data_IF_071682272899
#
_entry.id   IF_071682272899
#
_cell.length_a   1.000
_cell.length_b   1.000
_cell.length_c   1.000
_cell.angle_alpha   90.00
_cell.angle_beta   90.00
_cell.angle_gamma   90.00
#
_symmetry.space_group_name_H-M   'P 1'
#
loop_
_entity.id
_entity.type
_entity.pdbx_description
1 polymer ?
#
# COMPACT_ATOMS: atom_id res chain seq x y z
N UNK A 1 8.05 18.65 65.48
CA UNK A 1 7.55 17.24 65.23
C UNK A 1 6.96 18.16 63.70
N UNK A 2 7.60 17.90 62.46
CA UNK A 2 6.97 16.66 61.70
C UNK A 2 5.54 16.85 61.02
N UNK A 3 4.76 17.22 59.90
CA UNK A 3 5.23 16.43 58.44
C UNK A 3 4.97 17.74 57.16
N UNK A 4 5.89 17.12 56.27
CA UNK A 4 5.11 18.00 54.75
C UNK A 4 4.61 17.36 54.22
N UNK A 5 3.85 17.23 53.38
CA UNK A 5 3.10 16.48 52.29
C UNK A 5 2.29 17.17 51.44
N UNK A 6 2.06 17.18 50.11
CA UNK A 6 3.00 16.93 49.08
C UNK A 6 3.19 17.45 47.68
N UNK A 7 4.24 18.06 47.14
CA UNK A 7 4.20 18.30 45.42
C UNK A 7 3.80 16.90 44.73
N UNK A 8 2.81 17.06 44.49
CA UNK A 8 2.82 15.96 43.10
C UNK A 8 3.41 16.46 41.68
N UNK A 9 4.69 15.23 42.30
CA UNK A 9 5.35 16.13 40.44
C UNK A 9 4.15 15.60 39.71
N UNK A 10 3.85 16.35 38.53
CA UNK A 10 3.23 15.47 37.08
C UNK A 10 3.87 14.53 36.59
N UNK A 11 3.30 13.55 35.95
CA UNK A 11 3.78 11.89 35.81
C UNK A 11 4.73 12.64 34.75
N UNK A 12 6.05 12.60 34.46
CA UNK A 12 6.80 12.05 33.64
C UNK A 12 7.04 11.04 32.49
N UNK A 13 5.37 10.61 32.14
CA UNK A 13 5.69 10.08 30.91
C UNK A 13 6.58 10.36 29.73
N UNK A 14 7.30 9.87 29.62
CA UNK A 14 8.41 10.06 28.65
C UNK A 14 7.20 10.06 27.02
N UNK A 15 6.90 10.82 26.21
CA UNK A 15 5.96 10.70 25.08
C UNK A 15 6.97 9.79 24.23
N UNK A 16 6.23 8.67 23.55
CA UNK A 16 7.42 7.99 22.39
C UNK A 16 7.26 9.08 21.29
N UNK A 17 8.30 8.89 20.89
CA UNK A 17 8.82 9.74 20.20
C UNK A 17 8.75 9.24 18.74
N UNK A 18 7.45 8.98 18.00
CA UNK A 18 7.41 8.00 16.54
C UNK A 18 7.72 8.30 15.46
N UNK A 19 8.56 8.37 14.76
CA UNK A 19 8.82 8.29 13.18
C UNK A 19 7.85 8.81 12.24
N UNK A 20 7.63 9.63 11.84
CA UNK A 20 6.10 10.05 10.92
C UNK A 20 6.38 8.74 9.91
N UNK A 21 5.18 7.98 10.23
CA UNK A 21 4.49 7.05 9.24
C UNK A 21 4.11 7.61 7.83
N UNK A 22 4.99 7.92 6.94
CA UNK A 22 4.74 8.52 5.88
C UNK A 22 3.71 7.75 4.66
N UNK A 23 2.81 8.26 4.18
CA UNK A 23 2.13 7.61 3.00
C UNK A 23 2.55 8.05 1.39
N UNK A 24 2.45 6.67 0.96
CA UNK A 24 2.67 6.54 -0.36
C UNK A 24 1.91 7.24 -1.46
N UNK A 25 2.99 7.49 -2.31
CA UNK A 25 2.16 8.76 -3.19
C UNK A 25 1.87 8.22 -4.53
N UNK A 26 0.57 7.86 -5.25
CA UNK A 26 0.44 7.95 -6.48
C UNK A 26 1.00 8.77 -7.68
N UNK A 27 2.03 8.71 -8.13
CA UNK A 27 2.64 9.60 -9.45
C UNK A 27 2.44 8.97 -10.58
N UNK A 28 2.18 7.91 -11.01
CA UNK A 28 1.35 7.11 -12.01
C UNK A 28 0.32 6.18 -12.10
N UNK A 29 -0.95 5.89 -12.79
CA UNK A 29 -1.21 5.09 -13.29
C UNK A 29 -1.16 3.70 -13.73
N UNK A 30 0.46 3.73 -14.08
CA UNK A 30 0.86 2.46 -14.56
C UNK A 30 0.52 1.45 -13.78
N UNK A 31 0.23 0.03 -14.40
CA UNK A 31 0.05 -1.37 -13.66
C UNK A 31 0.85 -1.40 -12.35
N UNK A 32 2.16 -1.34 -12.86
CA UNK A 32 3.24 -1.57 -12.26
C UNK A 32 3.82 -0.62 -10.55
N UNK A 33 3.04 0.43 -11.01
CA UNK A 33 3.26 1.73 -10.22
C UNK A 33 1.89 1.60 -9.22
N UNK A 34 0.59 0.93 -9.31
CA UNK A 34 0.07 1.07 -8.50
C UNK A 34 0.32 -0.54 -7.94
N UNK A 35 0.60 -1.99 -8.33
CA UNK A 35 1.03 -2.87 -7.44
C UNK A 35 1.73 -2.83 -6.43
N UNK A 36 3.27 -1.57 -7.15
CA UNK A 36 4.05 -1.08 -5.64
C UNK A 36 2.89 -0.34 -4.74
N UNK A 37 2.11 0.88 -4.93
CA UNK A 37 1.40 1.91 -4.51
C UNK A 37 0.96 0.67 -3.15
N UNK A 38 -0.10 -0.20 -3.88
CA UNK A 38 -1.21 -1.11 -3.16
C UNK A 38 -0.42 -2.00 -2.02
N UNK A 39 0.72 -2.55 -2.37
CA UNK A 39 1.94 -3.20 -1.62
C UNK A 39 2.57 -1.91 -0.45
N UNK A 40 2.85 -0.82 -0.84
CA UNK A 40 3.41 0.67 0.10
C UNK A 40 2.13 1.22 0.97
N UNK A 41 1.38 0.91 0.44
CA UNK A 41 -0.21 1.40 1.13
C UNK A 41 -0.56 0.58 2.75
N UNK A 42 -0.66 -0.73 2.29
CA UNK A 42 -0.85 -1.80 2.91
C UNK A 42 0.56 -2.01 4.52
N UNK A 43 1.63 -1.58 3.78
CA UNK A 43 2.61 -1.14 5.07
C UNK A 43 2.50 0.04 5.63
N UNK A 44 2.36 0.86 5.10
CA UNK A 44 1.96 2.05 5.65
C UNK A 44 0.82 2.01 6.93
N UNK A 45 -0.78 1.22 6.46
CA UNK A 45 -1.65 0.98 7.13
C UNK A 45 -1.54 0.40 8.40
N UNK A 46 -0.85 -0.57 7.91
CA UNK A 46 -0.38 -1.76 9.28
C UNK A 46 0.53 -1.17 10.17
N UNK A 47 1.45 0.14 9.95
CA UNK A 47 2.29 0.68 10.84
C UNK A 47 1.31 1.63 11.23
N UNK A 48 0.29 2.37 10.72
CA UNK A 48 -0.43 3.33 11.01
C UNK A 48 -1.09 2.57 12.72
N UNK A 49 -2.01 1.44 12.14
CA UNK A 49 -3.09 1.19 12.67
C UNK A 49 -1.68 0.31 14.28
N UNK A 50 -0.90 0.03 14.29
CA UNK A 50 0.02 -0.15 15.16
C UNK A 50 0.45 1.10 16.41
N UNK A 51 0.65 2.15 15.43
CA UNK A 51 0.77 3.97 16.28
C UNK A 51 -1.01 3.54 16.93
N UNK A 52 -1.95 4.22 16.15
CA UNK A 52 -3.03 4.28 16.67
C UNK A 52 -3.63 3.29 17.92
N UNK A 53 -3.39 1.68 17.81
CA UNK A 53 -3.06 1.02 19.13
C UNK A 53 -2.45 1.65 20.40
N UNK A 54 -1.17 2.03 19.80
CA UNK A 54 -0.25 2.67 21.41
C UNK A 54 -0.65 4.03 21.87
N UNK A 55 -1.39 4.83 21.00
CA UNK A 55 -0.87 6.41 20.98
C UNK A 55 -2.70 6.88 21.66
N UNK A 56 -3.89 6.09 21.15
CA UNK A 56 -5.33 5.92 21.41
C UNK A 56 -5.84 7.01 20.42
N UNK A 57 -4.98 7.20 19.18
CA UNK A 57 -5.72 7.95 18.14
C UNK A 57 -6.23 7.17 17.32
N UNK A 58 -7.64 7.79 16.76
CA UNK A 58 -8.78 7.02 15.55
C UNK A 58 -8.11 7.18 14.68
N UNK A 59 -8.21 5.64 14.35
CA UNK A 59 -7.31 5.48 12.56
C UNK A 59 -8.08 6.12 11.31
N UNK A 60 -9.49 6.14 11.72
CA UNK A 60 -10.19 6.91 10.03
C UNK A 60 -9.70 8.74 10.65
N UNK A 61 -9.17 8.89 11.62
CA UNK A 61 -8.95 10.33 11.33
C UNK A 61 -7.33 10.74 11.22
N UNK A 62 -6.58 9.68 11.15
CA UNK A 62 -5.29 9.91 11.09
C UNK A 62 -4.61 9.31 9.46
N UNK A 63 -5.73 8.27 8.98
CA UNK A 63 -5.23 7.28 7.90
C UNK A 63 -4.98 9.15 6.57
N UNK A 64 -4.50 8.82 5.56
CA UNK A 64 -4.85 9.36 4.53
C UNK A 64 -5.79 9.18 3.43
N UNK A 65 -6.45 10.19 2.94
CA UNK A 65 -7.23 9.30 1.69
C UNK A 65 -6.62 9.17 0.85
N UNK A 66 -7.30 7.99 -0.49
CA UNK A 66 -6.60 7.38 -1.63
C UNK A 66 -6.23 8.99 -2.31
N UNK A 67 -7.45 9.63 -2.59
CA UNK A 67 -7.73 11.28 -3.29
C UNK A 67 -6.05 12.00 -2.73
N UNK A 68 -5.87 12.29 -1.80
CA UNK A 68 -4.46 13.03 -0.85
C UNK A 68 -3.50 12.30 -1.53
N UNK A 69 -3.29 10.57 -1.72
CA UNK A 69 -2.44 10.01 -2.15
C UNK A 69 -1.82 10.39 -3.61
N UNK A 70 -2.59 10.74 -4.21
CA UNK A 70 -2.70 11.09 -5.99
C UNK A 70 -1.87 12.21 -6.10
N UNK A 71 -1.02 12.37 -6.50
CA UNK A 71 -0.45 13.98 -7.61
C UNK A 71 -1.58 14.79 -7.77
N UNK A 72 -1.52 16.05 -7.75
CA UNK A 72 -2.68 16.67 -7.89
C UNK A 72 -3.26 16.74 -9.70
N UNK A 73 -2.06 16.95 -10.30
CA UNK A 73 -2.41 17.03 -11.57
C UNK A 73 -2.67 15.55 -12.35
N UNK A 74 -1.82 14.62 -12.10
CA UNK A 74 -2.28 13.45 -12.38
C UNK A 74 -4.01 13.69 -11.63
N UNK A 75 -4.41 13.32 -10.86
CA UNK A 75 -5.98 13.11 -10.47
C UNK A 75 -6.98 13.84 -10.85
N UNK A 76 -6.59 15.24 -11.32
CA UNK A 76 -7.56 15.79 -12.31
C UNK A 76 -7.34 15.26 -13.95
N UNK A 77 -6.62 14.54 -14.17
CA UNK A 77 -6.43 14.25 -15.23
C UNK A 77 -7.30 12.54 -15.44
N UNK A 78 -7.11 11.66 -14.17
CA UNK A 78 -7.62 11.01 -13.76
C UNK A 78 -9.19 11.11 -13.49
N UNK A 79 -10.13 11.87 -12.62
CA UNK A 79 -11.07 12.14 -12.67
C UNK A 79 -11.55 12.46 -14.22
N UNK A 80 -10.81 12.96 -15.10
CA UNK A 80 -11.83 13.34 -16.28
C UNK A 80 -11.44 12.70 -17.54
N UNK A 81 -10.75 11.41 -17.14
CA UNK A 81 -10.65 10.58 -18.54
C UNK A 81 -10.91 9.42 -18.33
N UNK A 82 -10.64 8.93 -16.86
CA UNK A 82 -10.58 7.35 -16.64
C UNK A 82 -11.97 7.20 -16.37
N UNK A 83 -12.76 8.71 -15.38
CA UNK A 83 -14.00 8.14 -14.26
C UNK A 83 -15.06 8.73 -15.09
N UNK A 84 -15.04 10.02 -16.05
CA UNK A 84 -15.51 10.86 -16.03
C UNK A 84 -16.70 11.54 -15.60
N UNK A 85 -15.42 12.05 -14.39
CA UNK A 85 -16.24 12.89 -13.36
C UNK A 85 -15.58 14.08 -13.10
N UNK A 86 -16.06 15.09 -12.82
CA UNK A 86 -14.98 16.27 -11.86
C UNK A 86 -14.47 15.91 -11.04
N UNK A 87 -13.19 16.35 -10.18
CA UNK A 87 -12.60 16.17 -9.63
C UNK A 87 -13.19 16.52 -8.02
N UNK A 88 -14.24 17.36 -8.38
CA UNK A 88 -14.41 17.96 -6.91
C UNK A 88 -15.59 17.04 -6.26
N UNK A 89 -16.06 16.04 -7.69
CA UNK A 89 -17.60 15.16 -6.95
C UNK A 89 -16.60 13.81 -6.98
N UNK A 90 -15.68 13.40 -7.04
CA UNK A 90 -14.96 12.10 -7.25
C UNK A 90 -14.91 11.98 -5.60
N UNK A 91 -15.49 10.66 -5.10
CA UNK A 91 -15.57 9.78 -4.17
C UNK A 91 -14.16 8.61 -3.81
N UNK A 92 -13.28 8.60 -2.82
CA UNK A 92 -13.15 7.57 -2.42
C UNK A 92 -13.19 6.04 -2.66
N UNK A 93 -14.32 5.92 -2.62
CA UNK A 93 -14.73 4.66 -3.56
C UNK A 93 -14.40 4.58 -5.07
N UNK A 94 -14.89 5.40 -5.82
CA UNK A 94 -14.49 5.57 -7.15
C UNK A 94 -13.13 5.28 -7.56
N UNK A 95 -12.58 6.05 -6.79
CA UNK A 95 -10.81 5.68 -6.87
C UNK A 95 -10.39 4.41 -6.31
N UNK A 96 -11.29 3.90 -5.55
CA UNK A 96 -10.53 2.31 -5.31
C UNK A 96 -10.75 1.44 -6.59
N UNK A 97 -12.26 1.35 -6.81
CA UNK A 97 -13.06 0.58 -7.55
C UNK A 97 -12.17 0.57 -9.18
N UNK A 98 -11.83 1.92 -9.56
CA UNK A 98 -10.73 1.75 -10.68
C UNK A 98 -9.29 1.52 -10.60
N UNK A 99 -8.77 1.88 -9.77
CA UNK A 99 -7.64 1.30 -8.89
C UNK A 99 -7.80 -0.53 -8.99
N UNK A 100 -8.76 -0.72 -8.69
CA UNK A 100 -8.67 -2.22 -8.27
C UNK A 100 -9.06 -2.47 -9.97
N UNK A 101 -9.95 -2.13 -10.66
CA UNK A 101 -10.17 -2.28 -12.14
C UNK A 101 -8.73 -2.41 -13.12
N UNK A 102 -7.98 -1.18 -12.73
CA UNK A 102 -6.64 -1.72 -13.47
C UNK A 102 -5.62 -2.64 -13.29
N UNK A 103 -5.72 -2.70 -11.88
CA UNK A 103 -4.96 -3.82 -11.24
C UNK A 103 -6.00 -5.21 -11.65
N UNK A 104 -6.88 -5.45 -11.83
CA UNK A 104 -7.62 -7.00 -12.21
C UNK A 104 -7.32 -6.74 -13.71
N UNK A 105 -7.18 -6.17 -14.14
CA UNK A 105 -7.17 -6.01 -16.01
C UNK A 105 -5.56 -6.49 -16.11
N UNK A 106 -5.52 -7.14 -17.24
CA UNK A 106 -4.26 -7.91 -18.32
C UNK A 106 -3.88 -5.90 -18.45
N UNK A 107 -2.41 -6.40 -18.35
CA UNK A 107 -1.97 -5.00 -18.89
C UNK A 107 -2.08 -5.01 -20.96
N UNK A 108 -2.27 -3.14 -20.46
CA UNK A 108 -2.76 -3.16 -22.09
C UNK A 108 -3.88 -3.80 -22.03
N UNK A 109 -4.71 -4.26 -22.17
CA UNK A 109 -5.90 -5.32 -22.50
C UNK A 109 -5.08 -6.74 -23.53
N UNK A 110 -3.88 -6.13 -23.30
CA UNK A 110 -3.58 -7.31 -24.30
C UNK A 110 -2.43 -8.26 -23.45
N UNK A 111 -2.92 -10.00 -23.56
CA UNK A 111 -2.44 -10.99 -22.56
C UNK A 111 -0.62 -11.20 -23.10
N UNK A 112 0.04 -10.98 -22.40
CA UNK A 112 1.47 -11.37 -22.97
C UNK A 112 1.96 -13.19 -23.62
N UNK A 113 2.79 -12.74 -23.92
CA UNK A 113 3.14 -14.31 -24.46
C UNK A 113 3.47 -15.00 -22.75
N UNK A 114 2.17 -15.26 -22.00
CA UNK A 114 2.19 -16.24 -20.76
C UNK A 114 3.53 -17.25 -20.83
N UNK A 115 3.51 -18.18 -21.64
CA UNK A 115 4.90 -19.00 -21.77
C UNK A 115 6.11 -18.30 -21.75
N UNK A 116 6.31 -17.85 -22.61
CA UNK A 116 7.60 -17.02 -22.65
C UNK A 116 7.70 -15.83 -21.64
N UNK A 117 6.73 -15.44 -20.97
CA UNK A 117 7.20 -14.40 -19.32
C UNK A 117 7.79 -15.72 -18.45
N UNK A 118 7.03 -16.97 -18.15
CA UNK A 118 6.66 -18.01 -17.29
C UNK A 118 8.29 -18.33 -17.30
N UNK A 119 8.95 -18.66 -18.31
CA UNK A 119 9.71 -19.22 -18.92
C UNK A 119 10.78 -18.34 -18.75
N UNK A 120 10.85 -17.09 -18.52
CA UNK A 120 11.85 -16.24 -18.43
C UNK A 120 11.88 -16.01 -17.18
N UNK A 121 10.75 -15.81 -16.54
CA UNK A 121 11.09 -14.86 -14.95
C UNK A 121 10.99 -16.14 -13.67
N UNK A 122 10.52 -16.91 -13.79
CA UNK A 122 9.96 -17.21 -13.30
C UNK A 122 11.07 -19.13 -12.82
N UNK A 123 12.31 -18.78 -12.45
CA UNK A 123 13.12 -19.67 -11.47
C UNK A 123 13.06 -19.99 -10.33
N UNK A 124 13.27 -21.48 -10.11
CA UNK A 124 13.97 -21.90 -8.56
C UNK A 124 15.18 -21.45 -8.55
N UNK A 125 15.39 -21.12 -7.39
CA UNK A 125 16.93 -20.78 -6.83
C UNK A 125 17.11 -22.21 -6.18
N UNK A 126 18.34 -22.28 -7.29
CA UNK A 126 19.13 -24.04 -6.88
C UNK A 126 19.94 -23.67 -5.97
N UNK A 127 20.11 -22.36 -5.66
CA UNK A 127 21.67 -22.19 -4.58
C UNK A 127 20.60 -22.31 -2.83
N UNK A 128 19.52 -22.23 -2.92
CA UNK A 128 18.96 -22.39 -1.47
C UNK A 128 18.68 -23.94 -1.11
N UNK A 129 19.31 -24.25 -0.23
CA UNK A 129 19.57 -25.80 0.23
C UNK A 129 18.30 -26.13 1.06
N UNK A 130 17.44 -25.10 1.33
CA UNK A 130 16.45 -25.68 2.37
C UNK A 130 15.40 -25.29 1.27
N UNK A 131 14.41 -26.56 1.06
CA UNK A 131 13.26 -27.36 -0.01
C UNK A 131 12.33 -26.77 0.07
N UNK A 132 12.30 -26.51 1.49
CA UNK A 132 11.01 -25.24 1.76
C UNK A 132 11.12 -24.10 1.48
N UNK A 133 11.98 -23.32 2.16
CA UNK A 133 12.48 -22.38 1.79
C UNK A 133 12.34 -21.59 0.37
N UNK A 134 13.09 -22.71 -0.46
CA UNK A 134 13.25 -22.57 -2.08
C UNK A 134 11.70 -22.86 -2.80
N UNK A 135 10.81 -23.51 -2.15
CA UNK A 135 9.52 -23.72 -2.90
C UNK A 135 8.56 -22.39 -2.50
N UNK A 136 9.06 -21.98 -1.63
CA UNK A 136 7.88 -20.98 -0.76
C UNK A 136 8.51 -19.62 -1.62
N UNK A 137 9.46 -19.47 -1.87
CA UNK A 137 10.58 -18.45 -2.86
C UNK A 137 9.37 -18.66 -4.35
N UNK A 138 9.96 -19.66 -4.39
CA UNK A 138 9.46 -19.93 -5.93
C UNK A 138 7.76 -19.40 -6.25
N UNK A 139 7.28 -19.79 -5.42
CA UNK A 139 5.39 -19.78 -5.48
C UNK A 139 5.34 -18.12 -5.03
N UNK A 140 6.20 -17.63 -4.58
CA UNK A 140 6.17 -15.89 -3.97
C UNK A 140 6.42 -14.99 -5.39
N UNK A 141 6.83 -15.34 -6.00
CA UNK A 141 7.77 -15.19 -7.38
C UNK A 141 6.62 -15.45 -8.27
N UNK A 142 6.04 -16.66 -8.57
CA UNK A 142 4.73 -16.51 -9.51
C UNK A 142 3.96 -16.09 -9.04
N UNK A 143 3.17 -15.70 -7.99
CA UNK A 143 2.51 -15.08 -6.91
C UNK A 143 2.83 -13.28 -7.68
N UNK A 144 3.87 -12.66 -7.77
CA UNK A 144 4.58 -11.85 -7.74
C UNK A 144 4.51 -11.38 -9.62
N UNK A 145 4.98 -12.09 -10.34
CA UNK A 145 4.63 -12.30 -11.86
C UNK A 145 3.06 -11.93 -12.44
N UNK A 146 1.91 -12.45 -11.70
CA UNK A 146 0.63 -13.07 -11.88
C UNK A 146 0.00 -11.58 -11.30
N UNK A 147 0.71 -10.94 -10.20
CA UNK A 147 -0.22 -9.31 -9.81
C UNK A 147 0.76 -8.61 -10.77
N UNK A 148 1.81 -8.78 -10.98
CA UNK A 148 2.71 -7.35 -11.67
C UNK A 148 2.36 -7.22 -13.12
N UNK A 149 1.48 -8.49 -13.48
CA UNK A 149 1.19 -8.23 -15.33
C UNK A 149 -0.36 -8.51 -15.53
N UNK A 150 -0.85 -8.83 -14.44
CA UNK A 150 -2.32 -8.27 -14.27
C UNK A 150 -3.51 -9.68 -14.67
N UNK A 151 -3.33 -10.86 -13.82
CA UNK A 151 -3.09 -12.11 -14.60
C UNK A 151 -3.91 -12.39 -12.94
N UNK A 152 -4.46 -11.82 -12.43
CA UNK A 152 -5.49 -12.30 -11.31
C UNK A 152 -6.63 -12.80 -12.02
N UNK A 153 -7.44 -13.52 -11.78
CA UNK A 153 -9.09 -14.04 -12.03
C UNK A 153 -10.26 -12.90 -11.67
#
# INVERSE_FOLDING_TARGET
MIRAGGNGEPPTGTVPVFLPVLPPKIKSISHEALVRWEKERRDYETKLRNRCRVTGEDYDAVVEQIKDSFDADLLDVFCEFQLNVETADVTEGMLIAEIEHILGSVKNKALPDIKELFKKDLKMNLAETDVTARSMDYLKCFKTIVADNGLME
#
